data_IF_873854875949
#
_entry.id   IF_873854875949
#
_cell.length_a   1.000
_cell.length_b   1.000
_cell.length_c   1.000
_cell.angle_alpha   90.00
_cell.angle_beta   90.00
_cell.angle_gamma   90.00
#
_symmetry.space_group_name_H-M   'P 1'
#
loop_
_entity.id
_entity.type
_entity.pdbx_description
1 polymer ?
#
# COMPACT_ATOMS: atom_id res chain seq x y z
N UNK A 1 -6.84 -26.58 4.71
CA UNK A 1 -6.11 -27.15 3.88
C UNK A 1 -5.22 -26.42 3.10
N UNK A 2 -3.94 -26.84 2.37
CA UNK A 2 -3.24 -26.22 1.73
C UNK A 2 -3.44 -25.50 0.63
N UNK A 3 -3.88 -24.60 0.11
CA UNK A 3 -4.11 -23.82 -1.17
C UNK A 3 -2.85 -22.81 -1.57
N UNK A 4 -1.84 -22.97 -1.21
CA UNK A 4 -0.81 -22.61 -1.85
C UNK A 4 0.12 -22.44 -2.71
N UNK A 5 -0.33 -21.85 -4.12
CA UNK A 5 0.66 -21.04 -4.45
C UNK A 5 -0.12 -20.26 -6.24
N UNK A 6 0.10 -19.08 -6.38
CA UNK A 6 0.41 -18.82 -7.79
C UNK A 6 -0.87 -18.16 -8.41
N UNK A 7 -1.42 -17.14 -7.95
CA UNK A 7 -2.26 -16.45 -8.73
C UNK A 7 -1.41 -15.62 -9.13
N UNK A 8 -1.53 -15.50 -10.68
CA UNK A 8 -0.93 -14.71 -11.96
C UNK A 8 -0.93 -13.31 -10.81
N UNK A 9 0.20 -12.59 -10.94
CA UNK A 9 0.88 -11.29 -10.01
C UNK A 9 -0.65 -10.13 -10.56
N UNK A 10 -1.28 -10.32 -11.80
CA UNK A 10 -1.93 -9.84 -12.62
C UNK A 10 -3.73 -10.06 -12.06
N UNK A 11 -3.78 -10.96 -11.23
CA UNK A 11 -4.89 -11.67 -10.51
C UNK A 11 -5.05 -11.18 -9.24
N UNK A 12 -3.65 -10.44 -8.44
CA UNK A 12 -3.94 -10.81 -7.32
C UNK A 12 -4.91 -9.22 -6.94
N UNK A 13 -5.98 -9.36 -5.89
CA UNK A 13 -6.92 -8.40 -5.61
C UNK A 13 -6.54 -7.19 -4.87
N UNK A 14 -6.84 -6.33 -4.91
CA UNK A 14 -6.85 -5.49 -3.43
C UNK A 14 -6.21 -5.51 -2.17
N UNK A 15 -7.43 -6.76 -1.72
CA UNK A 15 -7.19 -7.61 -0.67
C UNK A 15 -6.66 -8.24 -0.15
N UNK A 16 -6.11 -9.06 -1.04
CA UNK A 16 -4.51 -10.38 -1.62
C UNK A 16 -3.08 -9.37 -1.09
N UNK A 17 -3.58 -8.03 -2.22
CA UNK A 17 -2.27 -7.44 -1.93
C UNK A 17 -2.26 -7.32 0.03
N UNK A 18 -3.16 -6.11 -0.10
CA UNK A 18 -3.07 -5.86 1.71
C UNK A 18 -2.77 -6.96 2.56
N UNK A 19 -3.11 -7.79 2.43
CA UNK A 19 -3.07 -8.87 3.10
C UNK A 19 -1.57 -9.48 3.62
N UNK A 20 -1.18 -8.98 2.23
CA UNK A 20 0.46 -9.85 2.34
C UNK A 20 1.41 -9.08 2.66
N UNK A 21 0.69 -7.59 2.15
CA UNK A 21 1.69 -6.82 2.76
C UNK A 21 1.50 -6.28 4.05
N UNK A 22 0.15 -6.49 4.62
CA UNK A 22 0.21 -6.07 6.07
C UNK A 22 0.95 -7.62 6.47
N UNK A 23 1.62 -8.32 6.04
CA UNK A 23 2.25 -9.80 6.67
C UNK A 23 3.61 -9.41 6.28
N UNK A 24 4.36 -8.58 5.89
CA UNK A 24 5.58 -8.26 4.95
C UNK A 24 5.89 -9.10 4.32
N UNK A 25 5.24 -10.07 3.54
CA UNK A 25 5.43 -11.15 2.41
C UNK A 25 5.49 -10.37 1.30
N UNK A 26 6.84 -10.60 0.59
CA UNK A 26 7.35 -10.55 -0.78
C UNK A 26 7.16 -9.09 -1.49
N UNK A 27 7.17 -8.26 -0.30
CA UNK A 27 7.08 -6.54 -0.59
C UNK A 27 7.81 -6.05 -1.56
N UNK A 28 9.32 -6.69 -1.94
CA UNK A 28 9.65 -6.57 -3.07
C UNK A 28 8.73 -6.26 -4.87
N UNK A 29 8.04 -6.99 -4.46
CA UNK A 29 7.28 -7.13 -5.65
C UNK A 29 5.38 -6.80 -5.39
N UNK A 30 5.14 -6.78 -4.68
CA UNK A 30 3.97 -6.04 -3.85
C UNK A 30 3.95 -4.53 -3.78
N UNK A 31 5.23 -3.89 -3.18
CA UNK A 31 4.95 -2.58 -3.43
C UNK A 31 5.12 -1.63 -4.15
N UNK A 32 5.49 -2.02 -5.49
CA UNK A 32 5.20 -1.46 -7.11
C UNK A 32 4.14 -1.49 -7.43
N UNK A 33 3.58 -2.75 -7.29
CA UNK A 33 2.24 -3.18 -7.72
C UNK A 33 0.97 -2.11 -7.33
N UNK A 34 0.93 -2.15 -5.39
CA UNK A 34 0.58 -1.50 -4.76
C UNK A 34 0.33 0.18 -4.71
N UNK A 35 1.55 0.52 -5.53
CA UNK A 35 2.04 1.94 -6.29
C UNK A 35 1.37 2.11 -7.48
N UNK A 36 0.99 1.41 -8.59
CA UNK A 36 0.54 1.68 -9.28
C UNK A 36 -1.12 1.21 -8.86
N UNK A 37 -1.59 0.22 -8.42
CA UNK A 37 -2.96 0.41 -7.97
C UNK A 37 -2.95 2.12 -7.19
N UNK A 38 -3.05 2.23 -6.39
CA UNK A 38 -3.14 3.44 -5.52
C UNK A 38 -2.55 5.31 -6.54
N UNK A 39 -1.68 4.93 -7.63
CA UNK A 39 -2.40 6.24 -8.51
C UNK A 39 -2.81 5.86 -9.33
N UNK A 40 -3.69 5.04 -9.87
CA UNK A 40 -5.08 4.76 -10.46
C UNK A 40 -6.02 5.52 -9.75
N UNK A 41 -5.98 4.36 -8.52
CA UNK A 41 -7.17 4.54 -7.40
C UNK A 41 -6.74 4.91 -5.92
N UNK A 42 -6.37 5.41 -5.64
CA UNK A 42 -5.64 6.16 -4.34
C UNK A 42 -6.83 5.54 -3.00
N UNK A 43 -8.13 5.36 -3.47
CA UNK A 43 -9.10 4.94 -2.14
C UNK A 43 -9.16 3.36 -2.76
N UNK A 44 -8.69 2.47 -3.41
CA UNK A 44 -8.44 1.19 -3.89
C UNK A 44 -9.02 0.29 -2.20
N UNK A 45 -10.44 -0.14 -2.58
CA UNK A 45 -10.99 -1.18 -1.85
C UNK A 45 -10.27 -2.12 -1.75
N UNK A 46 -10.03 -3.03 -0.41
CA UNK A 46 -9.89 -4.25 -0.31
C UNK A 46 -11.74 -4.43 0.26
N UNK A 47 -11.99 -5.60 0.91
CA UNK A 47 -13.28 -5.98 1.45
C UNK A 47 -13.45 -5.49 2.27
N UNK A 48 -13.17 -4.60 3.45
CA UNK A 48 -13.35 -4.26 4.67
C UNK A 48 -13.68 -2.56 4.43
N UNK A 49 -12.70 -2.00 4.08
CA UNK A 49 -13.01 -0.25 4.06
C UNK A 49 -11.71 0.73 2.94
N UNK A 50 -12.64 1.67 2.20
CA UNK A 50 -11.87 2.65 1.46
C UNK A 50 -10.32 2.85 1.75
N UNK A 51 -9.52 2.78 1.06
CA UNK A 51 -8.23 2.97 1.30
C UNK A 51 -7.67 2.25 1.89
N UNK A 52 -7.87 0.97 1.90
CA UNK A 52 -7.47 0.11 2.89
C UNK A 52 -5.68 -0.41 2.94
N UNK A 53 -5.92 -0.89 1.30
CA UNK A 53 -4.73 -0.76 0.59
C UNK A 53 -3.56 0.47 1.14
N UNK A 54 -4.10 1.65 1.03
CA UNK A 54 -3.24 2.49 1.35
C UNK A 54 -2.39 2.64 2.74
N UNK A 55 -3.50 2.60 3.71
CA UNK A 55 -3.52 2.25 5.08
C UNK A 55 -2.51 0.78 4.97
N UNK A 56 -2.46 -0.25 4.72
CA UNK A 56 -1.47 -1.04 4.96
C UNK A 56 -0.12 -1.13 4.41
N UNK A 57 -0.05 -0.04 3.20
CA UNK A 57 1.40 0.29 2.45
C UNK A 57 1.64 1.52 3.79
N UNK A 58 1.14 2.47 4.04
CA UNK A 58 1.47 3.65 5.51
C UNK A 58 2.26 3.33 6.19
N UNK A 59 1.38 2.55 6.94
CA UNK A 59 1.30 1.38 8.25
C UNK A 59 3.01 0.61 8.02
N UNK A 60 3.55 0.61 6.86
CA UNK A 60 4.84 -0.65 6.94
C UNK A 60 5.94 0.18 7.59
N UNK A 61 6.91 -1.01 7.90
CA UNK A 61 8.22 0.16 9.03
C UNK A 61 9.07 0.76 7.86
N UNK A 62 9.18 1.92 8.92
CA UNK A 62 10.14 2.58 7.87
C UNK A 62 11.44 2.20 7.21
N UNK A 63 11.93 0.96 8.01
CA UNK A 63 13.04 0.37 7.50
C UNK A 63 12.71 -0.63 6.14
N UNK A 64 11.36 -0.79 5.71
CA UNK A 64 11.23 -1.02 4.51
C UNK A 64 11.19 0.42 3.30
N UNK A 65 11.13 1.58 3.79
CA UNK A 65 11.20 2.61 2.48
C UNK A 65 12.38 3.10 2.65
N UNK A 66 13.50 2.78 3.75
CA UNK A 66 14.85 3.05 4.07
C UNK A 66 15.20 2.02 2.40
N UNK A 67 14.80 0.73 2.95
CA UNK A 67 15.77 -0.30 2.08
C UNK A 67 15.26 0.59 0.46
N UNK A 68 13.89 0.74 -0.03
CA UNK A 68 12.92 0.90 -1.13
C UNK A 68 12.75 2.11 -1.48
N UNK A 69 14.17 3.50 -0.95
CA UNK A 69 13.87 4.68 -1.04
C UNK A 69 12.56 5.32 -2.28
N UNK A 70 13.26 4.67 -3.32
CA UNK A 70 12.77 5.09 -4.42
C UNK A 70 11.18 4.98 -4.33
N UNK A 71 10.65 3.56 -3.95
CA UNK A 71 9.07 3.49 -4.04
C UNK A 71 8.46 4.19 -2.99
N UNK A 72 9.29 4.59 -1.84
CA UNK A 72 9.07 5.35 -0.44
C UNK A 72 8.60 7.10 -1.35
N UNK A 73 9.64 7.48 -2.07
CA UNK A 73 9.59 8.57 -2.76
C UNK A 73 8.28 8.87 -3.42
N UNK A 74 8.26 7.87 -4.18
CA UNK A 74 6.64 7.99 -5.24
C UNK A 74 5.21 7.84 -4.72
N UNK A 75 5.51 6.80 -3.51
CA UNK A 75 4.29 6.63 -2.51
C UNK A 75 4.13 8.49 -1.91
N UNK A 76 5.24 9.49 -1.52
CA UNK A 76 5.21 10.19 -0.86
C UNK A 76 4.64 11.54 -1.71
N UNK A 77 4.45 11.42 -3.04
CA UNK A 77 4.38 11.82 -4.44
C UNK A 77 2.75 12.21 -4.42
N UNK A 78 2.48 10.74 -4.58
CA UNK A 78 0.89 9.77 -4.65
C UNK A 78 0.34 10.51 -3.57
N UNK A 79 0.14 10.37 -2.35
CA UNK A 79 -0.32 11.33 -0.48
C UNK A 79 -0.03 12.45 -0.69
N UNK A 80 0.51 12.97 -1.06
CA UNK A 80 0.66 14.69 -1.52
C UNK A 80 -0.20 15.34 -2.69
N UNK A 81 -0.73 14.49 -3.23
CA UNK A 81 -1.62 14.92 -4.39
C UNK A 81 -3.26 14.50 -3.75
N UNK A 82 -3.22 13.53 -2.86
CA UNK A 82 -4.37 13.39 -2.33
C UNK A 82 -4.73 15.04 -1.34
N UNK A 83 -6.16 15.15 -1.27
CA UNK A 83 -6.58 16.35 -0.70
C UNK A 83 -7.95 15.76 0.10
N UNK A 84 -8.85 15.26 -0.33
CA UNK A 84 -9.96 14.86 0.26
C UNK A 84 -9.60 13.03 1.12
N UNK A 85 -8.96 13.15 1.95
CA UNK A 85 -9.23 11.86 2.66
C UNK A 85 -9.71 11.90 4.05
N UNK A 86 -10.43 10.95 4.44
CA UNK A 86 -10.91 10.48 5.82
C UNK A 86 -9.97 10.98 7.02
N UNK A 87 -10.35 11.75 8.09
CA UNK A 87 -9.25 11.71 9.37
C UNK A 87 -7.68 10.60 9.93
N UNK A 88 -8.45 9.66 9.75
CA UNK A 88 -7.61 8.27 9.94
C UNK A 88 -6.36 8.25 8.74
N UNK A 89 -6.95 8.65 7.76
CA UNK A 89 -5.75 8.74 6.37
C UNK A 89 -4.81 9.48 6.39
N UNK A 90 -5.78 10.62 6.68
CA UNK A 90 -4.93 12.16 6.91
C UNK A 90 -3.54 11.87 8.24
N UNK A 91 -3.78 11.50 9.33
CA UNK A 91 -3.14 11.05 10.14
C UNK A 91 -1.99 9.89 9.76
N UNK A 92 -2.25 9.09 9.27
CA UNK A 92 -1.03 8.00 8.56
C UNK A 92 -0.22 8.77 7.54
N UNK A 93 -0.76 9.53 6.43
CA UNK A 93 0.16 9.76 5.48
C UNK A 93 1.10 11.21 6.25
N UNK A 94 0.21 12.10 7.02
CA UNK A 94 0.84 12.67 7.89
C UNK A 94 2.01 12.42 8.67
N UNK A 95 2.11 10.48 9.02
CA UNK A 95 3.13 10.27 10.26
C UNK A 95 3.95 9.63 8.67
N UNK A 96 3.78 9.78 7.85
CA UNK A 96 4.45 8.90 6.85
C UNK A 96 5.23 10.05 6.50
N UNK A 97 4.86 11.68 5.75
CA UNK A 97 5.44 12.32 5.52
C UNK A 97 6.74 13.13 6.43
N UNK A 98 6.63 12.58 7.69
CA UNK A 98 7.13 13.29 8.62
C UNK A 98 8.27 12.68 9.40
N UNK A 99 8.62 11.25 8.93
CA UNK A 99 9.37 10.83 8.87
C UNK A 99 11.00 10.96 7.91
#
# INVERSE_FOLDING_TARGET
>A
MHALRCRPIGELTVEDMRLLIGQDVGLAYLLPLALEVLRDDPMAEGDMYEGDLLAAVLTRSPAVWNEWSELGRELGVIVSELTDLPQSLMQETARFLAR
#
